data_IF_732476664545
#
_entry.id   IF_732476664545
#
_cell.length_a   1.000
_cell.length_b   1.000
_cell.length_c   1.000
_cell.angle_alpha   90.00
_cell.angle_beta   90.00
_cell.angle_gamma   90.00
#
_symmetry.space_group_name_H-M   'P 1'
#
loop_
_entity.id
_entity.type
_entity.pdbx_description
1 polymer ?
#
# COMPACT_ATOMS: atom_id res chain seq x y z
N UNK A 1 -14.76 25.89 1.46
CA UNK A 1 -13.72 25.38 2.05
C UNK A 1 -12.36 25.63 1.61
N UNK A 2 -11.52 26.14 2.56
CA UNK A 2 -10.26 25.97 2.15
C UNK A 2 -9.45 24.96 1.82
N UNK A 3 -8.42 25.35 0.90
CA UNK A 3 -7.85 23.69 0.72
C UNK A 3 -6.52 23.87 2.06
N UNK A 4 -6.43 22.19 3.03
CA UNK A 4 -6.14 22.25 3.89
C UNK A 4 -4.34 22.55 3.81
N UNK A 5 -4.26 23.30 4.72
CA UNK A 5 -2.79 23.68 4.99
C UNK A 5 -1.54 22.63 4.38
N UNK A 6 -0.96 23.34 3.41
CA UNK A 6 0.17 22.49 2.87
C UNK A 6 1.00 21.76 4.29
N UNK A 7 1.10 20.60 4.27
CA UNK A 7 1.59 19.83 5.60
C UNK A 7 3.49 20.55 4.86
N UNK A 8 3.91 21.64 6.03
CA UNK A 8 5.35 22.45 5.68
C UNK A 8 6.30 21.54 5.42
N UNK A 9 7.41 22.14 5.69
CA UNK A 9 8.69 21.37 5.25
C UNK A 9 9.17 20.45 5.40
N UNK A 10 8.56 19.90 6.48
CA UNK A 10 8.45 18.63 7.16
C UNK A 10 8.51 17.07 5.96
N UNK A 11 7.94 17.19 4.80
CA UNK A 11 8.16 16.30 3.93
C UNK A 11 9.12 15.63 3.41
N UNK A 12 10.13 16.44 3.63
CA UNK A 12 11.60 16.36 3.11
C UNK A 12 11.65 16.07 1.24
N UNK A 13 10.49 16.44 0.76
CA UNK A 13 10.41 16.24 -1.03
C UNK A 13 11.17 17.66 -1.21
N UNK A 14 12.05 17.13 -2.83
CA UNK A 14 12.45 18.17 -3.27
C UNK A 14 11.84 19.36 -4.13
N UNK A 15 12.00 20.69 -3.80
CA UNK A 15 11.55 21.73 -4.00
C UNK A 15 11.01 21.68 -5.31
N UNK A 16 11.27 20.57 -6.90
CA UNK A 16 10.66 20.98 -8.10
C UNK A 16 10.54 18.98 -7.85
N UNK A 17 9.94 18.68 -6.84
CA UNK A 17 9.28 17.42 -7.19
C UNK A 17 7.91 17.08 -8.28
N UNK A 18 8.05 16.08 -9.06
CA UNK A 18 6.93 15.92 -9.96
C UNK A 18 6.48 14.56 -10.03
N UNK A 19 5.25 14.38 -10.00
CA UNK A 19 4.31 13.01 -10.51
C UNK A 19 5.85 12.28 -11.49
N UNK A 20 5.97 10.70 -11.34
CA UNK A 20 7.21 10.20 -12.40
C UNK A 20 6.86 9.02 -12.83
N UNK A 21 5.07 8.72 -12.27
CA UNK A 21 4.36 7.05 -12.43
C UNK A 21 3.64 7.68 -13.88
N UNK A 22 3.54 6.40 -14.57
CA UNK A 22 2.68 6.59 -15.73
C UNK A 22 1.41 7.33 -15.91
N UNK A 23 0.84 8.01 -16.09
CA UNK A 23 -0.33 8.15 -16.15
C UNK A 23 -1.70 7.07 -16.02
N UNK A 24 -2.81 7.05 -15.90
CA UNK A 24 -3.33 6.16 -16.50
C UNK A 24 -3.80 6.00 -17.76
N UNK A 25 -3.72 4.97 -18.62
CA UNK A 25 -3.62 4.83 -20.02
C UNK A 25 -4.89 4.98 -20.38
N UNK A 26 -6.24 5.14 -19.75
CA UNK A 26 -7.34 5.39 -20.21
C UNK A 26 -7.75 6.75 -19.59
N UNK A 27 -6.75 8.15 -19.54
CA UNK A 27 -7.16 9.31 -19.50
C UNK A 27 -7.79 9.79 -18.40
N UNK A 28 -7.98 9.22 -17.41
CA UNK A 28 -9.30 9.33 -16.47
C UNK A 28 -10.32 8.74 -16.57
N UNK A 29 -10.64 7.84 -17.79
CA UNK A 29 -11.58 7.38 -17.74
C UNK A 29 -11.68 6.16 -16.82
N UNK A 30 -13.08 5.28 -16.53
CA UNK A 30 -13.01 4.22 -15.71
C UNK A 30 -12.92 3.20 -17.14
N UNK A 31 -12.48 1.75 -17.28
CA UNK A 31 -12.38 0.77 -17.60
C UNK A 31 -13.59 0.04 -18.05
N UNK A 32 -13.79 -0.01 -19.51
CA UNK A 32 -14.66 -1.00 -19.99
C UNK A 32 -14.18 -2.48 -20.09
N UNK A 33 -15.54 -3.42 -20.21
CA UNK A 33 -15.39 -4.71 -19.95
C UNK A 33 -14.03 -5.38 -20.75
N UNK A 34 -13.91 -5.35 -21.79
CA UNK A 34 -13.11 -5.81 -23.24
C UNK A 34 -11.43 -4.66 -22.38
N UNK A 35 -11.42 -3.93 -21.61
CA UNK A 35 -10.27 -3.40 -21.28
C UNK A 35 -10.08 -3.71 -20.44
N UNK A 36 -10.97 -4.48 -19.15
CA UNK A 36 -10.30 -5.16 -18.15
C UNK A 36 -9.99 -6.69 -18.10
N UNK A 37 -10.94 -7.20 -19.68
CA UNK A 37 -10.09 -8.18 -20.07
C UNK A 37 -8.77 -8.66 -20.60
N UNK A 38 -8.34 -7.45 -21.24
CA UNK A 38 -7.04 -7.54 -22.00
C UNK A 38 -6.05 -6.94 -20.76
N UNK A 39 -6.89 -5.94 -19.87
CA UNK A 39 -5.82 -5.99 -18.48
C UNK A 39 -5.37 -7.26 -17.51
N UNK A 40 -6.17 -8.47 -17.71
CA UNK A 40 -5.73 -9.69 -16.87
C UNK A 40 -4.46 -10.21 -17.30
N UNK A 41 -4.10 -9.63 -18.36
CA UNK A 41 -2.55 -10.21 -18.81
C UNK A 41 -1.62 -8.95 -18.94
N UNK A 42 -2.22 -7.86 -18.48
CA UNK A 42 -1.54 -6.46 -18.64
C UNK A 42 -0.20 -6.58 -17.80
N UNK A 43 0.92 -5.33 -18.24
CA UNK A 43 2.18 -5.26 -17.60
C UNK A 43 1.94 -4.98 -16.19
N UNK A 44 3.52 -5.48 -15.50
CA UNK A 44 3.24 -4.91 -14.40
C UNK A 44 3.41 -3.44 -13.93
N UNK A 45 2.17 -2.89 -13.03
CA UNK A 45 2.08 -1.70 -12.60
C UNK A 45 3.46 -1.08 -11.95
N UNK A 46 3.23 0.62 -12.08
CA UNK A 46 4.09 0.87 -11.16
C UNK A 46 3.49 1.02 -9.68
N UNK A 47 4.22 0.51 -9.14
CA UNK A 47 4.36 1.03 -7.80
C UNK A 47 4.08 3.06 -6.97
N UNK A 48 3.21 2.89 -6.18
CA UNK A 48 3.65 4.37 -5.52
C UNK A 48 4.48 4.60 -4.75
N UNK A 49 5.98 5.31 -4.81
CA UNK A 49 6.92 5.84 -3.85
C UNK A 49 6.60 7.02 -4.27
N UNK A 50 7.72 8.06 -2.51
CA UNK A 50 7.81 9.19 -3.04
C UNK A 50 8.85 10.00 -3.94
N UNK A 51 9.85 8.93 -4.28
CA UNK A 51 10.52 9.36 -5.35
C UNK A 51 10.73 7.81 -6.55
N UNK A 52 10.90 8.28 -7.42
CA UNK A 52 11.05 6.88 -8.39
C UNK A 52 11.66 5.25 -8.10
N UNK A 53 12.65 5.29 -7.51
CA UNK A 53 13.09 3.83 -6.64
C UNK A 53 13.29 4.21 -5.27
N UNK A 54 13.54 2.92 -4.99
CA UNK A 54 13.65 1.94 -3.22
C UNK A 54 15.28 2.96 -2.83
N UNK A 55 16.12 3.47 -3.56
CA UNK A 55 16.41 4.01 -3.31
C UNK A 55 16.81 5.41 -3.33
N UNK A 56 15.70 6.17 -4.03
CA UNK A 56 15.81 7.49 -3.85
C UNK A 56 14.95 8.00 -2.76
N UNK A 57 13.46 6.56 -2.47
CA UNK A 57 13.04 6.85 -1.55
C UNK A 57 13.49 6.78 -0.14
N UNK A 58 14.48 6.40 0.02
CA UNK A 58 15.10 5.76 1.61
C UNK A 58 15.05 6.99 2.48
N UNK A 59 14.64 6.04 3.51
CA UNK A 59 13.84 7.27 4.78
C UNK A 59 12.59 8.32 4.67
N UNK A 60 12.14 8.11 2.91
CA UNK A 60 11.22 9.03 2.68
C UNK A 60 9.64 8.18 3.17
N UNK A 61 9.65 7.39 3.34
CA UNK A 61 8.94 6.19 3.20
C UNK A 61 8.10 6.35 4.84
N UNK A 62 7.53 6.90 5.54
CA UNK A 62 6.89 6.52 6.36
C UNK A 62 6.06 5.31 6.65
N UNK A 63 4.68 5.03 5.85
CA UNK A 63 4.23 3.60 5.62
C UNK A 63 4.23 2.74 4.14
N UNK A 64 4.76 2.09 4.44
CA UNK A 64 4.46 1.53 2.45
C UNK A 64 3.93 0.28 2.91
N UNK A 65 2.15 0.55 2.22
CA UNK A 65 1.19 -0.18 2.00
C UNK A 65 1.52 -1.18 1.24
N UNK A 66 1.23 -3.10 1.28
CA UNK A 66 2.03 -3.71 0.13
C UNK A 66 0.29 -4.83 0.08
N UNK A 67 -0.17 -4.62 -1.24
CA UNK A 67 -0.95 -5.59 -1.54
C UNK A 67 -0.74 -7.08 -1.82
N UNK A 68 -1.68 -7.64 -2.22
CA UNK A 68 -0.88 -9.03 -2.59
C UNK A 68 -0.87 -9.53 -4.23
N UNK A 69 -1.87 -8.42 -4.93
CA UNK A 69 -1.14 -8.56 -6.43
C UNK A 69 -2.61 -7.59 -7.09
N UNK A 70 -2.11 -6.78 -8.19
CA UNK A 70 -2.85 -6.01 -8.80
C UNK A 70 -4.07 -6.51 -9.36
N UNK A 71 -5.39 -6.56 -9.40
CA UNK A 71 -6.88 -6.56 -10.15
C UNK A 71 -6.42 -6.46 -11.33
N UNK A 72 -7.20 -6.42 -12.28
CA UNK A 72 -7.31 -6.42 -13.96
C UNK A 72 -8.13 -5.01 -13.48
N UNK A 73 -8.42 -4.36 -13.00
CA UNK A 73 -8.98 -3.20 -12.82
C UNK A 73 -7.93 -2.07 -12.42
N UNK A 74 -7.04 -2.47 -11.50
CA UNK A 74 -5.96 -1.72 -10.91
C UNK A 74 -5.08 -1.89 -12.32
N UNK A 75 -4.86 -2.95 -12.92
CA UNK A 75 -4.07 -3.03 -13.93
C UNK A 75 -4.23 -1.84 -15.33
N UNK A 76 -5.46 -1.86 -15.50
CA UNK A 76 -6.21 -1.19 -16.55
C UNK A 76 -6.20 0.36 -16.77
N UNK A 77 -6.02 1.14 -15.26
CA UNK A 77 -6.01 2.31 -14.88
C UNK A 77 -4.59 2.66 -14.12
N UNK A 78 -3.96 1.86 -13.84
CA UNK A 78 -2.47 2.00 -13.54
C UNK A 78 -2.41 2.77 -12.13
N UNK A 79 -3.82 2.14 -11.47
CA UNK A 79 -3.88 2.65 -9.59
C UNK A 79 -3.86 1.84 -8.74
N UNK A 80 -3.77 1.87 -7.22
CA UNK A 80 -3.35 0.96 -6.67
C UNK A 80 -5.24 0.70 -6.13
N UNK A 81 -5.67 -0.49 -5.72
CA UNK A 81 -7.00 -0.69 -4.95
C UNK A 81 -7.85 0.54 -5.83
N UNK A 82 -7.62 0.47 -7.03
CA UNK A 82 -8.88 1.19 -7.97
C UNK A 82 -10.13 0.21 -8.01
N UNK A 83 -10.09 -0.50 -7.86
CA UNK A 83 -11.49 -1.37 -8.32
C UNK A 83 -12.57 -1.09 -7.18
N UNK A 84 -13.83 -0.52 -7.90
CA UNK A 84 -14.90 0.27 -6.97
C UNK A 84 -15.59 -0.71 -5.82
N UNK A 85 -15.59 -0.45 -4.89
CA UNK A 85 -15.82 -1.18 -3.69
C UNK A 85 -15.04 -1.86 -2.68
N UNK A 86 -13.70 -1.26 -3.58
CA UNK A 86 -12.52 -1.54 -2.87
C UNK A 86 -12.51 -0.61 -1.59
N UNK A 87 -11.90 -0.89 0.19
CA UNK A 87 -12.30 0.08 1.06
C UNK A 87 -11.35 0.47 1.51
N UNK A 88 -10.22 0.23 0.60
CA UNK A 88 -8.68 0.59 0.97
C UNK A 88 -8.66 2.31 1.22
N UNK A 89 -8.92 3.05 0.14
CA UNK A 89 -9.09 4.57 -0.30
C UNK A 89 -10.09 5.05 1.23
N UNK A 90 -11.15 4.42 1.16
CA UNK A 90 -12.24 5.48 2.04
C UNK A 90 -11.59 5.23 3.04
N UNK A 91 -10.94 3.70 3.69
CA UNK A 91 -10.35 3.49 5.38
C UNK A 91 -9.18 4.63 5.14
N UNK A 92 -8.37 5.10 4.81
CA UNK A 92 -7.26 5.61 5.21
C UNK A 92 -7.79 7.07 5.23
N UNK A 93 -8.88 7.76 4.54
CA UNK A 93 -9.48 8.88 4.24
C UNK A 93 -10.52 8.82 6.05
N UNK A 94 -11.41 7.53 6.04
CA UNK A 94 -11.84 7.45 7.96
C UNK A 94 -10.47 7.97 8.58
N UNK A 95 -9.69 7.18 8.95
CA UNK A 95 -8.48 6.81 9.33
C UNK A 95 -8.23 8.52 9.74
N UNK A 96 -8.41 8.97 9.15
CA UNK A 96 -7.68 10.54 9.40
C UNK A 96 -6.37 10.69 8.40
N UNK A 97 -5.53 9.89 8.12
CA UNK A 97 -4.20 9.82 7.07
C UNK A 97 -4.57 10.82 5.52
N UNK A 98 -5.17 10.27 5.34
CA UNK A 98 -5.81 11.13 3.38
C UNK A 98 -6.69 12.15 4.13
N UNK A 99 -7.18 13.35 4.16
CA UNK A 99 -7.45 14.50 3.78
C UNK A 99 -9.51 14.43 3.47
N UNK A 100 -9.24 13.33 2.35
CA UNK A 100 -10.33 12.86 1.52
C UNK A 100 -10.46 11.62 0.99
N UNK A 101 -11.15 11.16 0.50
CA UNK A 101 -11.10 9.62 -0.38
C UNK A 101 -10.16 9.95 -1.81
N UNK A 102 -9.73 9.53 -1.95
CA UNK A 102 -8.84 9.49 -3.46
C UNK A 102 -10.24 8.66 -4.41
N UNK A 103 -9.80 9.29 -5.49
CA UNK A 103 -11.04 8.09 -6.63
C UNK A 103 -9.87 7.18 -7.61
N UNK A 104 -9.25 6.54 -7.02
CA UNK A 104 -8.38 5.81 -8.13
C UNK A 104 -9.01 5.12 -8.55
N UNK A 105 -10.69 4.93 -8.97
CA UNK A 105 -11.04 3.74 -10.25
C UNK A 105 -10.96 4.59 -11.54
N UNK A 106 -10.03 5.50 -11.84
CA UNK A 106 -10.36 6.33 -13.00
C UNK A 106 -8.23 6.52 -13.39
N UNK A 107 -7.47 6.22 -12.35
CA UNK A 107 -6.32 6.44 -12.23
C UNK A 107 -6.23 7.20 -11.15
N UNK A 108 -4.87 7.36 -10.54
CA UNK A 108 -4.11 8.47 -9.38
C UNK A 108 -4.34 9.75 -10.54
N UNK A 109 -4.41 11.39 -9.49
CA UNK A 109 -3.64 12.34 -10.43
C UNK A 109 -2.42 12.51 -9.86
N UNK A 110 -1.96 13.89 -10.33
CA UNK A 110 -0.76 14.34 -10.12
C UNK A 110 -0.96 14.45 -8.34
N UNK A 111 -2.35 15.16 -8.37
CA UNK A 111 -2.32 15.96 -6.75
C UNK A 111 -2.22 14.70 -5.55
N UNK A 112 -3.04 13.62 -5.98
CA UNK A 112 -3.07 12.51 -5.38
C UNK A 112 -1.25 11.93 -5.44
N UNK A 113 -1.05 11.54 -6.35
CA UNK A 113 0.23 11.27 -5.91
C UNK A 113 1.49 12.46 -5.46
N UNK A 114 0.98 14.00 -5.53
CA UNK A 114 1.75 14.66 -4.50
C UNK A 114 1.49 14.29 -3.08
N UNK A 115 0.07 14.38 -2.69
CA UNK A 115 -0.46 14.22 -1.04
C UNK A 115 0.25 12.45 -0.66
N UNK A 116 0.39 12.09 -1.17
CA UNK A 116 1.01 10.68 -0.97
C UNK A 116 2.43 10.75 -0.80
N UNK A 117 2.72 11.34 -1.41
CA UNK A 117 3.98 11.66 -2.00
C UNK A 117 4.93 12.48 -0.32
N UNK A 118 4.29 13.50 0.10
CA UNK A 118 3.81 14.55 1.02
C UNK A 118 3.72 13.80 2.36
N UNK A 119 3.10 12.79 2.59
CA UNK A 119 2.66 11.84 3.65
C UNK A 119 3.26 10.68 3.80
N UNK A 120 4.75 10.60 2.86
CA UNK A 120 5.55 9.40 3.09
C UNK A 120 4.76 7.94 2.94
N UNK A 121 3.61 8.37 2.06
CA UNK A 121 2.73 6.40 2.12
C UNK A 121 3.45 6.22 0.88
N UNK A 122 4.35 4.70 1.01
CA UNK A 122 4.33 3.65 -0.33
C UNK A 122 3.36 3.17 -0.57
N UNK A 123 3.01 2.24 -1.99
CA UNK A 123 2.44 1.20 -1.84
C UNK A 123 2.97 0.63 -3.22
N UNK A 124 2.68 -0.84 -2.93
CA UNK A 124 3.46 -1.99 -3.76
C UNK A 124 2.52 -3.26 -3.55
N UNK A 125 3.34 -4.19 -4.21
CA UNK A 125 2.20 -5.46 -4.11
C UNK A 125 3.41 -6.57 -4.02
N UNK A 126 3.39 -7.29 -3.39
CA UNK A 126 4.14 -8.56 -2.95
C UNK A 126 4.45 -9.48 -3.83
N UNK A 127 3.21 -9.85 -5.10
CA UNK A 127 3.38 -9.94 -6.38
C UNK A 127 3.02 -9.60 -7.76
N UNK A 128 3.93 -9.08 -9.02
CA UNK A 128 3.39 -8.23 -9.64
C UNK A 128 2.65 -8.69 -10.45
N UNK A 129 2.59 -9.39 -10.67
CA UNK A 129 1.23 -10.17 -11.99
C UNK A 129 0.01 -9.93 -11.72
N UNK A 130 -0.75 -9.67 -12.70
CA UNK A 130 -2.56 -9.60 -12.53
C UNK A 130 -2.71 -10.74 -12.51
N UNK A 131 -4.00 -10.48 -11.56
CA UNK A 131 -5.23 -11.88 -11.32
C UNK A 131 -6.40 -11.39 -11.26
N UNK A 132 -7.22 -11.94 -11.98
CA UNK A 132 -8.78 -11.81 -10.97
C UNK A 132 -8.63 -12.33 -9.50
N UNK A 133 -8.12 -12.97 -9.13
CA UNK A 133 -8.20 -13.30 -7.50
C UNK A 133 -7.00 -13.92 -7.19
N UNK A 134 -6.36 -13.21 -5.59
CA UNK A 134 -5.16 -13.82 -5.05
C UNK A 134 -5.20 -14.84 -5.19
N UNK A 135 -6.31 -16.03 -5.08
CA UNK A 135 -6.52 -17.52 -5.14
C UNK A 135 -5.38 -17.95 -6.15
N UNK A 136 -5.12 -17.39 -7.39
CA UNK A 136 -4.62 -18.13 -8.51
C UNK A 136 -2.80 -17.73 -8.50
N UNK A 137 -2.57 -17.00 -7.10
CA UNK A 137 -0.98 -17.08 -7.06
C UNK A 137 -0.50 -18.46 -6.49
N UNK A 138 0.58 -19.11 -6.77
CA UNK A 138 1.25 -19.90 -6.59
C UNK A 138 2.31 -19.69 -5.08
N UNK A 139 2.21 -20.49 -4.00
CA UNK A 139 2.75 -19.89 -3.09
C UNK A 139 3.94 -20.09 -3.67
N UNK A 140 5.18 -20.41 -4.40
CA UNK A 140 6.07 -20.11 -4.82
C UNK A 140 6.42 -18.48 -5.01
N UNK A 141 5.02 -17.96 -5.84
CA UNK A 141 5.45 -16.69 -6.13
C UNK A 141 5.08 -15.72 -4.74
N UNK A 142 4.57 -16.17 -3.76
CA UNK A 142 4.07 -15.71 -2.74
C UNK A 142 5.43 -15.23 -1.74
N UNK A 143 6.13 -16.09 -1.95
CA UNK A 143 7.53 -16.79 -0.93
C UNK A 143 8.39 -15.62 -1.59
N UNK A 144 8.79 -16.02 -3.07
CA UNK A 144 9.53 -15.04 -3.31
C UNK A 144 9.19 -13.74 -3.54
N UNK A 145 7.87 -13.32 -3.24
CA UNK A 145 7.32 -11.19 -2.97
C UNK A 145 7.61 -11.51 -1.70
N UNK A 146 7.40 -11.91 -1.09
CA UNK A 146 8.11 -11.64 0.64
C UNK A 146 9.51 -11.81 0.60
N UNK A 147 10.20 -12.67 0.24
CA UNK A 147 11.82 -12.07 0.22
C UNK A 147 12.40 -11.00 -0.36
N UNK A 148 11.47 -10.62 -1.71
CA UNK A 148 11.85 -9.44 -2.88
C UNK A 148 11.67 -8.31 -1.82
N UNK A 149 10.34 -8.10 -0.93
CA UNK A 149 10.13 -7.51 -0.19
C UNK A 149 10.90 -7.23 1.33
N UNK A 150 11.53 -8.03 2.12
CA UNK A 150 12.30 -8.03 3.26
C UNK A 150 13.38 -7.04 2.27
N UNK A 151 13.99 -7.73 1.37
CA UNK A 151 14.99 -6.35 0.20
C UNK A 151 14.95 -5.24 -0.08
N UNK A 152 13.52 -5.08 -0.39
CA UNK A 152 12.93 -3.60 -0.26
C UNK A 152 12.82 -2.77 1.04
N UNK A 153 12.40 -3.65 1.98
CA UNK A 153 12.39 -2.51 3.36
C UNK A 153 13.37 -2.48 4.11
N UNK A 154 14.69 -3.43 3.41
CA UNK A 154 16.29 -2.96 4.20
C UNK A 154 16.80 -1.46 3.45
N UNK A 155 16.65 -1.50 1.98
CA UNK A 155 16.36 -0.38 1.09
C UNK A 155 15.87 0.66 1.80
N UNK A 156 14.68 0.64 1.75
CA UNK A 156 13.46 1.78 1.57
C UNK A 156 13.10 2.23 3.31
N UNK A 157 13.60 1.45 4.18
CA UNK A 157 13.90 1.90 5.70
C UNK A 157 12.45 2.71 5.76
N UNK A 158 11.23 2.39 5.88
CA UNK A 158 10.09 3.07 6.16
C UNK A 158 9.68 2.66 8.08
N UNK A 159 8.95 3.77 8.03
CA UNK A 159 8.70 3.77 9.15
C UNK A 159 7.67 2.44 9.80
N UNK A 160 6.92 2.29 9.06
CA UNK A 160 6.62 0.49 8.73
C UNK A 160 5.80 0.03 8.05
N UNK A 161 5.91 -1.27 7.82
CA UNK A 161 4.94 -2.10 6.57
C UNK A 161 4.24 -2.65 7.27
N UNK A 162 2.77 -2.52 6.37
CA UNK A 162 1.06 -2.60 6.41
C UNK A 162 1.20 -3.80 5.31
N UNK A 163 1.17 -4.88 5.04
CA UNK A 163 0.40 -5.92 4.50
C UNK A 163 -1.06 -5.91 4.88
N UNK A 164 -1.56 -6.13 3.48
CA UNK A 164 -2.81 -6.35 3.37
C UNK A 164 -3.72 -7.73 3.18
N UNK A 165 -3.64 -8.84 4.34
CA UNK A 165 -4.18 -10.06 3.26
C UNK A 165 -3.33 -11.04 4.19
N UNK A 166 -4.20 -11.83 5.39
CA UNK A 166 -3.38 -12.54 6.30
C UNK A 166 -3.11 -13.74 5.57
N UNK A 167 -3.74 -14.65 4.63
CA UNK A 167 -3.15 -15.72 4.12
C UNK A 167 -2.41 -15.42 3.40
N UNK A 168 -2.06 -14.28 2.62
CA UNK A 168 -0.48 -14.21 1.55
C UNK A 168 0.44 -14.01 2.51
N UNK A 169 0.20 -12.79 3.55
CA UNK A 169 1.51 -12.76 4.47
C UNK A 169 1.97 -14.07 5.06
N UNK A 170 1.07 -14.92 5.36
CA UNK A 170 1.29 -16.28 6.53
C UNK A 170 2.11 -17.35 4.81
N UNK A 171 1.73 -17.24 3.66
CA UNK A 171 2.54 -18.01 2.85
C UNK A 171 4.06 -17.11 2.44
N UNK A 172 3.64 -15.61 2.26
CA UNK A 172 4.99 -15.03 1.70
C UNK A 172 6.25 -15.34 2.87
N UNK A 173 5.81 -15.40 4.25
CA UNK A 173 7.02 -15.78 5.05
C UNK A 173 6.94 -17.04 5.66
N UNK A 174 6.14 -17.59 5.21
CA UNK A 174 6.14 -18.87 6.29
C UNK A 174 5.91 -19.39 7.57
N UNK A 175 4.81 -17.93 8.06
CA UNK A 175 4.66 -17.90 9.22
C UNK A 175 3.13 -18.49 9.80
N UNK A 176 2.40 -19.41 9.27
CA UNK A 176 1.51 -20.10 9.38
C UNK A 176 0.37 -19.76 10.57
N UNK A 177 1.13 -19.52 12.08
CA UNK A 177 0.42 -19.13 13.36
C UNK A 177 0.49 -17.67 13.17
N UNK A 178 0.67 -16.66 11.99
CA UNK A 178 0.74 -14.83 11.90
C UNK A 178 -0.66 -14.77 12.20
N UNK A 179 -0.77 -13.56 13.24
CA UNK A 179 -2.18 -13.44 13.36
C UNK A 179 -2.17 -11.48 12.81
N UNK A 180 -3.56 -10.87 12.92
CA UNK A 180 -3.43 -9.67 12.40
C UNK A 180 -3.27 -9.16 13.84
N UNK A 181 -2.38 -7.66 12.92
CA UNK A 181 -1.73 -6.68 13.73
C UNK A 181 -0.52 -7.09 13.70
N UNK A 182 0.45 -5.94 14.13
CA UNK A 182 1.68 -5.94 14.67
C UNK A 182 2.55 -7.40 14.97
N UNK A 183 2.94 -7.55 13.74
CA UNK A 183 4.06 -9.33 14.18
C UNK A 183 5.38 -9.10 15.41
N UNK A 184 5.90 -9.70 15.41
CA UNK A 184 7.02 -9.82 16.77
C UNK A 184 7.98 -9.53 15.78
N UNK A 185 9.21 -9.10 16.10
CA UNK A 185 10.57 -8.11 15.87
C UNK A 185 11.28 -9.49 15.63
N UNK A 186 11.63 -10.35 16.68
CA UNK A 186 12.21 -11.92 16.80
C UNK A 186 11.32 -12.74 17.27
N UNK A 187 12.13 -13.72 16.89
CA UNK A 187 11.63 -15.18 17.67
C UNK A 187 12.26 -15.11 18.91
N UNK A 188 11.70 -16.39 19.62
CA UNK A 188 12.09 -16.82 21.00
C UNK A 188 13.87 -16.69 21.21
N UNK A 189 14.43 -17.10 20.15
CA UNK A 189 15.49 -17.56 20.14
C UNK A 189 16.75 -16.15 19.54
N UNK A 190 16.25 -14.56 19.58
CA UNK A 190 16.73 -13.44 19.88
C UNK A 190 16.74 -13.43 18.01
N UNK A 191 16.71 -14.13 17.22
CA UNK A 191 16.81 -14.15 15.42
C UNK A 191 15.52 -13.12 15.16
N UNK A 192 16.04 -12.79 13.80
CA UNK A 192 14.48 -11.83 13.30
C UNK A 192 13.79 -12.46 12.83
N UNK A 193 12.04 -12.34 13.47
CA UNK A 193 11.19 -12.81 13.05
C UNK A 193 11.05 -13.23 11.37
N UNK A 194 11.08 -12.72 10.71
CA UNK A 194 11.16 -12.66 8.94
C UNK A 194 12.83 -12.27 8.82
N UNK A 195 13.53 -13.76 8.40
CA UNK A 195 14.95 -13.45 7.78
C UNK A 195 15.11 -12.38 6.51
N UNK A 196 15.95 -11.59 6.95
CA UNK A 196 16.18 -10.21 6.27
C UNK A 196 15.55 -8.90 6.71
N UNK A 197 14.54 -8.90 7.63
CA UNK A 197 13.67 -8.38 7.46
C UNK A 197 14.72 -7.12 8.94
N UNK A 198 14.40 -5.79 8.49
CA UNK A 198 15.40 -4.84 9.55
C UNK A 198 14.38 -4.73 10.94
N UNK A 199 14.88 -4.73 11.53
CA UNK A 199 14.57 -4.95 13.28
C UNK A 199 13.84 -4.13 14.01
N UNK A 200 14.08 -3.23 13.07
CA UNK A 200 13.62 -0.93 13.53
C UNK A 200 12.26 -0.96 12.53
N UNK A 201 12.45 -2.08 11.55
CA UNK A 201 10.59 -1.60 11.13
C UNK A 201 9.84 -2.54 11.33
N UNK A 202 8.90 -2.12 11.92
CA UNK A 202 7.37 -2.52 12.31
C UNK A 202 6.84 -2.92 11.42
N UNK A 203 6.63 -4.50 11.07
CA UNK A 203 5.75 -5.35 10.42
C UNK A 203 4.53 -5.86 10.37
N UNK A 204 3.13 -5.27 10.18
CA UNK A 204 1.71 -5.39 10.39
C UNK A 204 1.01 -6.20 9.27
N UNK A 205 0.46 -7.15 9.57
CA UNK A 205 -0.98 -7.90 8.91
C UNK A 205 -2.08 -7.64 9.14
N UNK A 206 -2.77 -7.12 8.21
CA UNK A 206 -3.80 -6.25 7.88
C UNK A 206 -5.23 -7.00 7.61
N UNK A 207 -6.29 -7.23 7.56
CA UNK A 207 -7.62 -8.01 6.99
C UNK A 207 -7.53 -7.03 5.22
N UNK A 208 -7.76 -7.76 4.16
CA UNK A 208 -7.77 -7.69 3.00
C UNK A 208 -9.32 -6.42 2.65
N UNK A 209 -8.73 -5.33 2.42
CA UNK A 209 -9.89 -4.40 2.14
C UNK A 209 -10.72 -4.20 0.71
N UNK A 210 -10.52 -5.70 0.06
CA UNK A 210 -11.47 -5.78 -1.15
C UNK A 210 -12.93 -5.86 -0.24
N UNK A 211 -14.23 -5.72 -1.46
CA UNK A 211 -15.60 -5.58 -0.66
C UNK A 211 -15.98 -6.43 -0.52
N UNK A 212 -15.14 -8.26 -1.31
CA UNK A 212 -15.47 -9.25 -0.92
C UNK A 212 -15.75 -9.97 0.80
N UNK A 213 -14.30 -9.02 1.33
CA UNK A 213 -14.30 -9.73 2.91
C UNK A 213 -15.38 -8.62 3.71
N UNK A 214 -16.55 -9.27 4.01
CA UNK A 214 -18.05 -9.49 4.56
C UNK A 214 -17.90 -8.36 6.07
N UNK A 215 -16.37 -8.96 6.51
CA UNK A 215 -16.26 -9.00 7.98
C UNK A 215 -15.17 -7.56 8.05
N UNK A 216 -15.08 -7.09 7.09
CA UNK A 216 -14.86 -5.19 7.00
C UNK A 216 -15.46 -4.59 6.59
N UNK A 217 -15.62 -3.37 7.15
CA UNK A 217 -16.28 -1.85 6.56
C UNK A 217 -15.02 -0.92 6.48
N UNK A 218 -15.59 0.61 6.13
CA UNK A 218 -14.21 1.37 6.13
C UNK A 218 -13.87 2.05 7.29
N UNK A 219 -14.73 2.03 7.92
CA UNK A 219 -14.39 2.20 9.77
C UNK A 219 -13.45 1.17 10.06
N UNK A 220 -14.05 0.21 10.40
CA UNK A 220 -12.87 -1.23 11.14
C UNK A 220 -11.76 -1.10 10.45
N UNK A 221 -11.61 -1.14 9.09
CA UNK A 221 -10.18 -0.76 8.99
C UNK A 221 -9.28 0.29 9.54
N UNK A 222 -10.42 1.42 9.36
CA UNK A 222 -9.55 3.14 9.69
C UNK A 222 -9.13 2.87 11.22
N UNK A 223 -10.03 1.64 12.01
CA UNK A 223 -8.96 1.87 13.44
C UNK A 223 -8.13 1.26 13.07
N UNK A 224 -7.93 0.15 12.29
CA UNK A 224 -6.71 -0.80 12.06
C UNK A 224 -5.67 0.13 11.74
N UNK A 225 -5.42 1.12 10.56
CA UNK A 225 -4.76 2.34 9.87
C UNK A 225 -4.68 3.09 10.81
N UNK A 226 -5.36 3.60 11.92
CA UNK A 226 -4.41 4.78 13.10
C UNK A 226 -3.70 3.61 13.83
N UNK A 227 -3.54 2.66 14.21
CA UNK A 227 -2.82 1.83 14.98
C UNK A 227 -1.49 1.72 14.18
N UNK A 228 -1.37 1.56 12.65
CA UNK A 228 -0.53 1.19 12.49
C UNK A 228 0.39 2.24 11.91
N UNK A 229 -0.43 3.74 11.82
CA UNK A 229 -0.20 5.12 11.76
C UNK A 229 0.61 5.82 12.65
N UNK A 230 0.37 5.29 14.33
CA UNK A 230 0.36 5.73 15.14
C UNK A 230 2.11 5.29 15.87
N UNK A 231 1.81 3.87 14.84
CA UNK A 231 3.65 3.04 15.12
C UNK A 231 4.49 3.82 13.97
N UNK A 232 4.12 4.86 12.87
CA UNK A 232 5.31 4.87 11.96
C UNK A 232 5.88 6.44 13.00
N UNK A 233 5.21 7.01 14.31
CA UNK A 233 5.39 8.54 14.86
C UNK A 233 4.95 9.40 14.56
N UNK A 234 4.11 9.34 13.96
CA UNK A 234 2.84 10.86 13.56
C UNK A 234 1.20 10.92 13.51
N UNK A 235 0.80 11.80 14.40
CA UNK A 235 -0.36 11.67 14.49
C UNK A 235 -1.37 11.36 13.13
N UNK A 236 -2.79 11.10 13.79
CA UNK A 236 -3.95 11.45 12.45
C UNK A 236 -4.01 12.65 12.58
N UNK A 237 -4.69 13.26 11.03
CA UNK A 237 -5.19 14.35 11.40
C UNK A 237 -6.52 14.56 12.44
N UNK A 238 -5.99 16.16 13.25
CA UNK A 238 -7.72 16.22 14.51
C UNK A 238 -8.55 16.72 13.64
N UNK A 239 -9.45 15.83 13.30
CA UNK A 239 -10.87 16.11 12.68
C UNK A 239 -11.27 17.40 13.07
N UNK A 240 -11.52 18.41 12.63
CA UNK A 240 -12.60 19.59 13.19
C UNK A 240 -13.68 18.97 12.83
N UNK A 241 -14.63 18.86 13.89
CA UNK A 241 -16.28 18.64 13.92
C UNK A 241 -16.95 19.45 13.31
#
# INVERSE_FOLDING_TARGET
MSPPAPLGPESGLPARWRPWRRPSPLGGARPTPAQLAAAAEGPVRDDVLPLPDDAQSAGRVRLLIVGINPSPWTTAVNAPFARPGNRFWPSLAAAGILPCTVDASRGLSPADERLLAERGIGIANLVGRTTARAAQLKPAELRAGGQRLARRTAVLRPGAVAIVGITAFRTAFDRPAAVLGRQPAAADDGAPWVPGWPHDVPLWALPNPSGLNAHETADTLAAKWREVWAATGGAPESGRG
#
